data_IF_566467129485
#
_entry.id   IF_566467129485
#
_cell.length_a   1.000
_cell.length_b   1.000
_cell.length_c   1.000
_cell.angle_alpha   90.00
_cell.angle_beta   90.00
_cell.angle_gamma   90.00
#
_symmetry.space_group_name_H-M   'P 1'
#
loop_
_entity.id
_entity.type
_entity.pdbx_description
1 polymer ?
#
# COMPACT_ATOMS: atom_id res chain seq x y z
N UNK A 1 -5.83 4.02 34.26
CA UNK A 1 -5.53 4.53 33.06
C UNK A 1 -6.18 6.24 32.99
N UNK A 2 -5.91 6.95 33.38
CA UNK A 2 -6.63 8.26 33.19
C UNK A 2 -6.08 9.06 31.79
N UNK A 3 -6.68 9.14 31.29
CA UNK A 3 -6.96 10.05 29.97
C UNK A 3 -7.03 11.22 30.27
N UNK A 4 -5.78 12.02 29.22
CA UNK A 4 -5.52 13.38 29.13
C UNK A 4 -6.90 14.14 28.81
N UNK A 5 -7.97 14.99 29.75
CA UNK A 5 -8.80 15.58 28.88
C UNK A 5 -8.50 16.85 27.72
N UNK A 6 -7.24 16.67 27.26
CA UNK A 6 -6.98 17.33 26.58
C UNK A 6 -5.85 16.73 24.97
N UNK A 7 -6.20 15.63 25.45
CA UNK A 7 -5.60 14.75 23.97
C UNK A 7 -6.55 14.85 22.80
N UNK A 8 -6.32 14.99 21.70
CA UNK A 8 -7.26 14.55 20.29
C UNK A 8 -7.72 13.22 20.51
N UNK A 9 -8.83 13.37 20.26
CA UNK A 9 -9.67 11.65 20.52
C UNK A 9 -8.76 10.73 19.54
N UNK A 10 -8.31 9.68 19.85
CA UNK A 10 -7.80 8.46 19.19
C UNK A 10 -8.05 8.00 18.07
N UNK A 11 -8.25 8.29 16.95
CA UNK A 11 -8.82 7.77 15.88
C UNK A 11 -8.42 6.45 16.10
N UNK A 12 -9.53 5.64 15.64
CA UNK A 12 -9.78 4.11 15.36
C UNK A 12 -8.19 3.79 14.04
N UNK A 13 -7.86 3.05 14.52
CA UNK A 13 -6.91 2.88 13.04
C UNK A 13 -7.17 2.13 11.67
N UNK A 14 -7.21 2.12 10.60
CA UNK A 14 -7.65 1.65 9.39
C UNK A 14 -7.13 0.12 9.46
N UNK A 15 -8.15 -0.93 9.58
CA UNK A 15 -7.31 -2.20 8.88
C UNK A 15 -7.22 -2.38 7.87
N UNK A 16 -6.20 -2.64 7.50
CA UNK A 16 -5.65 -3.22 5.95
C UNK A 16 -5.64 -4.75 6.05
N UNK A 17 -6.40 -5.56 4.81
CA UNK A 17 -6.04 -7.05 5.18
C UNK A 17 -5.78 -7.58 3.60
N UNK A 18 -4.90 -8.25 3.45
CA UNK A 18 -4.16 -8.61 2.27
C UNK A 18 -4.75 -10.07 1.84
N UNK A 19 -5.13 -9.60 0.27
CA UNK A 19 -6.37 -10.76 -0.42
C UNK A 19 -5.17 -11.09 -1.45
N UNK A 20 -5.23 -12.71 -1.28
CA UNK A 20 -4.12 -13.54 -2.84
C UNK A 20 -5.59 -13.79 -3.81
N UNK A 21 -6.78 -14.05 -3.13
CA UNK A 21 -7.83 -14.34 -5.01
C UNK A 21 -9.23 -13.30 -3.97
N UNK A 22 -10.36 -13.24 -4.99
CA UNK A 22 -11.50 -13.06 -5.14
C UNK A 22 -12.25 -12.46 -4.26
N UNK A 23 -12.04 -14.16 -3.40
CA UNK A 23 -12.95 -14.92 -2.45
C UNK A 23 -12.23 -14.35 -1.13
N UNK A 24 -10.43 -14.00 -0.89
CA UNK A 24 -10.20 -13.64 0.06
C UNK A 24 -10.40 -12.23 0.39
N UNK A 25 -10.33 -11.27 -0.66
CA UNK A 25 -10.52 -10.37 -0.97
C UNK A 25 -12.62 -9.50 -0.17
N UNK A 26 -13.34 -10.80 -0.93
CA UNK A 26 -14.60 -10.50 -0.55
C UNK A 26 -14.79 -10.81 1.22
N UNK A 27 -14.15 -11.59 1.38
CA UNK A 27 -14.33 -12.29 3.11
C UNK A 27 -13.43 -10.98 3.98
N UNK A 28 -12.64 -10.56 3.44
CA UNK A 28 -11.80 -9.68 4.12
C UNK A 28 -12.74 -8.27 4.35
N UNK A 29 -13.30 -7.73 3.23
CA UNK A 29 -14.38 -6.75 3.00
C UNK A 29 -15.46 -6.90 3.95
N UNK A 30 -15.85 -8.21 3.92
CA UNK A 30 -17.25 -8.59 4.52
C UNK A 30 -17.08 -8.57 5.95
N UNK A 31 -15.81 -9.27 6.78
CA UNK A 31 -15.34 -8.89 8.26
C UNK A 31 -15.20 -7.60 8.80
N UNK A 32 -14.76 -6.49 7.65
CA UNK A 32 -15.13 -5.35 8.05
C UNK A 32 -13.60 -4.61 8.10
N UNK A 33 -12.43 -4.97 7.15
CA UNK A 33 -11.43 -4.58 6.38
C UNK A 33 -12.03 -2.96 5.86
N UNK A 34 -10.99 -2.30 6.44
CA UNK A 34 -11.02 -0.50 5.51
C UNK A 34 -10.77 -0.35 4.40
N UNK A 35 -9.71 -1.21 4.33
CA UNK A 35 -9.06 -1.32 2.66
C UNK A 35 -8.31 -2.79 2.40
N UNK A 36 -8.03 -2.92 1.38
CA UNK A 36 -7.77 -4.43 0.53
C UNK A 36 -6.80 -4.76 0.01
N UNK A 37 -5.39 -5.08 0.11
CA UNK A 37 -4.29 -4.86 -0.63
C UNK A 37 -4.11 -6.37 -1.15
N UNK A 38 -4.10 -5.88 -2.69
CA UNK A 38 -3.68 -7.57 -3.89
C UNK A 38 -2.37 -7.11 -4.67
N UNK A 39 -2.42 -8.25 -5.29
CA UNK A 39 -1.25 -7.79 -6.34
C UNK A 39 -1.57 -8.76 -7.77
N UNK A 40 -1.19 -7.93 -8.73
CA UNK A 40 -1.38 -8.64 -10.07
C UNK A 40 -0.42 -10.15 -10.23
N UNK A 41 -0.52 -10.90 -11.01
CA UNK A 41 0.29 -12.62 -11.41
C UNK A 41 1.36 -12.22 -12.00
N UNK A 42 2.27 -11.25 -11.80
CA UNK A 42 3.43 -10.63 -12.75
C UNK A 42 4.39 -10.24 -11.81
N UNK A 43 5.76 -10.10 -12.77
CA UNK A 43 6.56 -9.61 -11.77
C UNK A 43 6.84 -8.28 -10.80
N UNK A 44 6.27 -7.54 -11.44
CA UNK A 44 5.83 -6.15 -10.58
C UNK A 44 5.25 -6.70 -8.77
N UNK A 45 4.63 -7.84 -8.54
CA UNK A 45 4.22 -8.11 -7.34
C UNK A 45 5.77 -9.02 -6.84
N UNK A 46 5.86 -8.45 -5.35
CA UNK A 46 6.80 -9.11 -4.80
C UNK A 46 5.83 -10.58 -4.48
N UNK A 47 5.04 -10.74 -4.02
CA UNK A 47 4.64 -11.82 -3.54
C UNK A 47 3.54 -12.53 -4.63
N UNK A 48 4.34 -12.59 -5.85
CA UNK A 48 3.64 -13.11 -7.35
C UNK A 48 4.11 -15.02 -7.01
N UNK A 49 3.06 -15.27 -6.48
CA UNK A 49 3.32 -16.64 -5.98
C UNK A 49 2.15 -17.70 -6.97
N UNK A 50 2.39 -18.94 -7.10
CA UNK A 50 1.58 -19.81 -8.22
C UNK A 50 0.13 -20.01 -7.21
N UNK A 51 -0.32 -20.10 -8.01
CA UNK A 51 -2.38 -20.14 -7.63
C UNK A 51 -2.44 -19.13 -6.66
N UNK A 52 -1.80 -18.43 -6.48
CA UNK A 52 -2.38 -16.70 -5.81
C UNK A 52 -2.30 -15.65 -6.66
N UNK A 53 -2.98 -14.71 -6.40
CA UNK A 53 -2.98 -13.11 -7.14
C UNK A 53 -4.27 -12.80 -7.96
N UNK A 54 -4.15 -11.66 -8.93
CA UNK A 54 -5.12 -11.41 -9.90
C UNK A 54 -4.80 -10.90 -10.96
N UNK A 55 -5.76 -11.45 -11.77
CA UNK A 55 -6.02 -11.08 -13.58
C UNK A 55 -6.76 -9.62 -12.93
N UNK A 56 -6.40 -9.27 -14.46
CA UNK A 56 -7.43 -7.87 -14.28
C UNK A 56 -9.09 -7.78 -14.72
N UNK A 57 -9.85 -8.76 -14.87
CA UNK A 57 -10.82 -9.30 -14.49
C UNK A 57 -11.30 -9.40 -13.09
N UNK A 58 -10.64 -10.22 -12.89
CA UNK A 58 -10.73 -10.26 -11.07
C UNK A 58 -9.89 -9.31 -10.04
N UNK A 59 -9.47 -8.07 -10.13
CA UNK A 59 -9.19 -6.90 -10.03
C UNK A 59 -10.42 -5.81 -10.32
N UNK A 60 -11.05 -5.98 -11.31
CA UNK A 60 -12.29 -5.24 -11.36
C UNK A 60 -13.32 -5.57 -10.53
N UNK A 61 -13.94 -6.81 -10.39
CA UNK A 61 -14.35 -7.45 -9.66
C UNK A 61 -14.46 -7.09 -8.22
N UNK A 62 -12.88 -6.92 -7.99
CA UNK A 62 -12.90 -6.82 -6.89
C UNK A 62 -12.78 -5.74 -5.70
N UNK A 63 -12.83 -4.62 -7.35
CA UNK A 63 -12.89 -3.20 -6.88
C UNK A 63 -14.21 -2.89 -6.70
N UNK A 64 -15.32 -3.58 -7.41
CA UNK A 64 -16.47 -3.10 -7.48
C UNK A 64 -16.73 -3.53 -5.97
N UNK A 65 -16.43 -4.91 -5.61
CA UNK A 65 -17.26 -5.28 -4.23
C UNK A 65 -16.68 -4.42 -3.38
N UNK A 66 -15.85 -4.19 -3.69
CA UNK A 66 -15.17 -3.22 -1.81
C UNK A 66 -15.61 -1.88 -1.58
N UNK A 67 -15.65 -1.05 -3.41
CA UNK A 67 -16.08 0.15 -3.60
C UNK A 67 -17.96 0.41 -3.13
N UNK A 68 -18.71 -0.73 -3.54
CA UNK A 68 -20.17 -0.96 -3.30
C UNK A 68 -19.80 -1.12 -1.71
N UNK A 69 -18.82 -0.97 -0.81
CA UNK A 69 -19.25 -1.11 0.46
C UNK A 69 -18.14 -0.21 1.27
N UNK A 70 -18.01 0.69 0.69
CA UNK A 70 -17.20 2.09 0.82
C UNK A 70 -15.95 1.71 1.30
N UNK A 71 -15.32 0.56 0.86
CA UNK A 71 -13.77 -0.16 1.33
C UNK A 71 -13.05 0.62 0.11
N UNK A 72 -11.74 0.67 0.49
CA UNK A 72 -10.64 0.76 -0.39
C UNK A 72 -9.45 -0.06 -0.65
N UNK A 73 -9.23 0.14 -2.28
CA UNK A 73 -8.21 -1.33 -3.11
C UNK A 73 -6.84 -0.95 -3.13
N UNK A 74 -5.66 -1.25 -2.42
CA UNK A 74 -4.49 -0.66 -2.42
C UNK A 74 -3.69 -1.74 -3.86
N UNK A 75 -3.50 -2.00 -4.62
CA UNK A 75 -2.93 -2.23 -5.40
C UNK A 75 -0.93 -2.29 -5.16
N UNK A 76 -0.55 -3.46 -5.54
CA UNK A 76 0.77 -3.63 -5.32
C UNK A 76 1.59 -3.56 -6.39
N UNK A 77 2.61 -2.87 -6.61
CA UNK A 77 3.75 -2.51 -7.74
C UNK A 77 5.18 -2.25 -7.04
N UNK A 78 5.20 -3.57 -6.49
CA UNK A 78 6.62 -3.29 -5.35
C UNK A 78 7.70 -3.87 -5.17
N UNK A 79 7.72 -4.69 -6.57
CA UNK A 79 9.37 -4.81 -7.23
C UNK A 79 10.24 -3.89 -7.50
N UNK A 80 11.29 -4.06 -7.71
CA UNK A 80 11.99 -2.99 -8.22
C UNK A 80 12.41 -3.55 -9.86
N UNK A 81 12.43 -2.23 -10.28
CA UNK A 81 12.09 -2.21 -12.38
C UNK A 81 13.70 -2.22 -12.54
N UNK A 82 13.42 -3.60 -13.99
CA UNK A 82 14.82 -3.81 -14.65
C UNK A 82 15.17 -2.52 -15.41
N UNK A 83 16.15 -2.20 -14.87
CA UNK A 83 16.60 -0.52 -15.80
C UNK A 83 17.24 -1.02 -17.33
N UNK A 84 17.24 -2.03 -17.65
CA UNK A 84 17.10 -2.34 -18.74
C UNK A 84 15.71 -2.59 -19.60
N UNK A 85 14.60 -3.20 -19.10
CA UNK A 85 13.05 -2.97 -20.16
C UNK A 85 12.48 -2.55 -18.57
N UNK A 86 11.99 -1.76 -18.34
CA UNK A 86 11.05 -0.98 -17.29
C UNK A 86 9.68 -0.82 -17.41
N UNK A 87 9.03 -1.55 -18.85
CA UNK A 87 7.84 -0.90 -19.16
C UNK A 87 6.68 -2.16 -18.86
N UNK A 88 7.16 -3.45 -18.29
CA UNK A 88 6.11 -3.92 -17.24
C UNK A 88 5.72 -3.23 -16.46
N UNK A 89 7.04 -2.52 -15.37
CA UNK A 89 6.22 -1.87 -14.58
C UNK A 89 5.40 -0.29 -14.84
N UNK A 90 5.70 0.23 -15.94
CA UNK A 90 5.16 1.82 -16.60
C UNK A 90 3.47 0.54 -16.64
N UNK A 91 3.70 -0.44 -17.27
CA UNK A 91 2.22 -1.14 -17.70
C UNK A 91 1.32 -1.42 -16.41
N UNK A 92 2.02 -1.39 -15.13
CA UNK A 92 1.20 -2.18 -14.05
C UNK A 92 1.07 -0.57 -13.34
N UNK A 93 1.24 0.35 -13.34
CA UNK A 93 1.37 1.50 -13.17
C UNK A 93 -0.10 1.84 -13.37
N UNK A 94 0.26 1.75 -15.54
CA UNK A 94 -0.84 2.19 -16.09
C UNK A 94 -2.17 1.11 -16.03
N UNK A 95 -1.96 0.23 -15.54
CA UNK A 95 -3.27 -1.38 -15.16
C UNK A 95 -3.77 -0.34 -13.83
N UNK A 96 -3.07 -0.49 -12.80
CA UNK A 96 -3.66 0.12 -11.42
C UNK A 96 -4.56 1.29 -11.65
N UNK A 97 -4.18 2.46 -12.42
CA UNK A 97 -4.96 3.66 -12.50
C UNK A 97 -6.59 3.13 -13.67
N UNK A 98 -6.32 2.55 -14.74
CA UNK A 98 -7.22 1.88 -14.96
C UNK A 98 -8.03 1.36 -14.74
N UNK A 99 -7.68 0.57 -14.08
CA UNK A 99 -8.71 -0.29 -13.06
C UNK A 99 -9.90 -0.07 -11.96
N UNK A 100 -8.66 1.38 -11.73
CA UNK A 100 -9.56 2.28 -10.55
C UNK A 100 -9.03 1.62 -9.70
N UNK A 101 -7.82 1.78 -8.69
CA UNK A 101 -7.13 1.37 -8.10
C UNK A 101 -7.13 2.55 -6.90
N UNK A 102 -7.42 2.85 -5.65
CA UNK A 102 -7.63 3.71 -4.89
C UNK A 102 -5.80 4.25 -4.55
N UNK A 103 -5.20 3.46 -4.43
CA UNK A 103 -3.94 3.19 -3.77
C UNK A 103 -3.06 2.56 -4.78
N UNK A 104 -1.85 2.77 -4.73
CA UNK A 104 -0.54 2.38 -5.61
C UNK A 104 0.42 1.87 -4.28
N UNK A 105 0.93 1.05 -3.96
CA UNK A 105 1.83 0.52 -3.16
C UNK A 105 3.21 0.76 -3.91
N UNK A 106 3.92 1.05 -4.18
CA UNK A 106 5.54 0.98 -4.64
C UNK A 106 6.44 1.00 -4.03
N UNK A 107 7.63 0.20 -4.00
CA UNK A 107 8.97 0.53 -3.48
C UNK A 107 10.02 1.39 -4.05
N UNK A 108 10.19 0.85 -5.68
CA UNK A 108 11.32 1.55 -6.52
C UNK A 108 10.67 3.39 -6.84
N UNK A 109 11.88 3.93 -6.85
CA UNK A 109 11.52 5.33 -7.08
C UNK A 109 11.34 5.79 -8.64
N UNK A 110 11.88 5.01 -9.32
CA UNK A 110 11.45 4.77 -10.92
C UNK A 110 9.98 4.83 -11.25
N UNK A 111 9.49 3.53 -10.50
CA UNK A 111 7.65 3.34 -10.49
C UNK A 111 7.12 4.50 -9.56
N UNK A 112 7.71 5.27 -8.44
CA UNK A 112 6.72 6.16 -7.87
C UNK A 112 6.86 7.60 -8.64
N UNK A 113 7.96 7.80 -9.50
CA UNK A 113 8.05 8.78 -10.03
C UNK A 113 7.71 8.62 -12.13
N UNK A 114 7.31 7.84 -12.24
CA UNK A 114 6.13 7.46 -13.18
C UNK A 114 5.07 7.68 -12.91
N UNK A 115 4.63 6.83 -12.03
CA UNK A 115 3.31 6.85 -11.13
C UNK A 115 3.05 8.79 -11.13
N UNK A 116 3.74 9.86 -10.15
CA UNK A 116 3.11 10.64 -10.26
C UNK A 116 3.13 11.83 -11.21
N UNK A 117 4.26 11.47 -12.59
CA UNK A 117 3.89 12.10 -14.30
C UNK A 117 2.53 11.85 -14.66
N UNK A 118 2.50 10.09 -14.52
CA UNK A 118 1.79 10.07 -15.42
C UNK A 118 0.32 9.95 -14.67
N UNK A 119 -0.08 9.42 -13.84
CA UNK A 119 -1.41 9.48 -13.00
C UNK A 119 -1.05 10.12 -11.27
N UNK A 120 -1.17 11.51 -11.63
CA UNK A 120 -0.94 12.38 -10.39
C UNK A 120 -2.02 12.27 -9.57
N UNK A 121 -3.55 11.48 -9.88
CA UNK A 121 -4.50 11.49 -8.90
C UNK A 121 -4.69 10.33 -8.28
N UNK A 122 -3.46 9.37 -8.67
CA UNK A 122 -3.49 8.03 -8.03
C UNK A 122 -2.65 7.78 -6.64
N UNK A 123 -3.48 7.72 -5.46
CA UNK A 123 -2.45 7.66 -4.46
C UNK A 123 -1.06 6.88 -3.82
N UNK A 124 -0.17 7.20 -3.62
CA UNK A 124 1.01 6.79 -3.19
C UNK A 124 0.93 5.92 -1.99
N UNK A 125 1.22 4.85 -1.54
CA UNK A 125 1.66 4.38 0.06
C UNK A 125 3.35 3.89 -0.83
N UNK A 126 4.60 3.98 0.23
CA UNK A 126 5.81 3.51 0.74
C UNK A 126 5.12 1.55 1.29
N UNK A 127 5.83 1.24 0.13
CA UNK A 127 6.13 -0.68 0.59
C UNK A 127 7.22 -0.88 1.49
N UNK A 128 6.75 -1.85 2.99
CA UNK A 128 7.69 -1.99 3.19
C UNK A 128 8.94 -2.70 2.38
N UNK A 129 8.65 -3.29 1.07
CA UNK A 129 9.89 -3.49 0.29
C UNK A 129 10.81 -2.28 -0.26
N UNK A 130 10.54 -0.94 0.23
CA UNK A 130 11.49 0.15 -0.10
C UNK A 130 12.63 0.37 1.56
N UNK A 131 11.97 -0.26 2.43
CA UNK A 131 12.78 -0.74 3.67
C UNK A 131 13.40 0.71 4.00
N UNK A 132 12.16 1.42 4.79
CA UNK A 132 12.42 2.88 5.06
C UNK A 132 12.31 2.57 6.84
N UNK A 133 12.87 2.70 7.69
CA UNK A 133 13.49 2.24 9.25
C UNK A 133 13.07 3.80 9.43
N UNK A 134 13.85 5.08 9.07
CA UNK A 134 14.03 6.12 9.66
C UNK A 134 12.90 7.11 9.06
N UNK A 135 12.73 8.05 9.97
CA UNK A 135 11.38 9.17 9.86
C UNK A 135 12.24 10.01 8.35
N UNK A 136 13.00 10.12 8.44
CA UNK A 136 14.32 11.09 7.34
C UNK A 136 13.96 10.26 5.89
N UNK A 137 14.28 9.00 5.76
CA UNK A 137 13.39 8.17 4.80
C UNK A 137 12.26 8.26 4.38
N UNK A 138 11.96 8.76 5.13
CA UNK A 138 10.35 8.67 4.69
C UNK A 138 9.98 9.72 4.20
N UNK A 139 10.92 11.37 4.76
CA UNK A 139 9.85 12.49 4.72
C UNK A 139 10.82 12.88 3.25
N UNK A 140 11.67 12.02 2.89
CA UNK A 140 12.44 11.71 1.58
C UNK A 140 11.39 11.40 0.56
N UNK A 141 10.71 10.52 0.74
CA UNK A 141 10.09 10.11 -0.13
C UNK A 141 8.53 10.96 -0.15
N UNK A 142 8.13 11.43 1.10
CA UNK A 142 6.72 12.25 1.18
C UNK A 142 7.10 13.28 0.03
N UNK A 143 8.29 13.89 0.33
CA UNK A 143 8.40 15.36 -0.27
C UNK A 143 8.73 15.10 -1.67
N UNK A 144 9.37 13.70 -2.55
CA UNK A 144 10.11 14.02 -3.33
C UNK A 144 8.73 13.13 -4.52
N UNK A 145 7.91 12.17 -3.86
CA UNK A 145 7.18 11.48 -4.53
C UNK A 145 5.61 11.84 -4.00
N UNK A 146 4.98 12.61 -3.25
CA UNK A 146 4.10 12.10 -2.64
C UNK A 146 3.28 11.44 -1.99
N UNK A 147 4.19 10.48 -1.16
CA UNK A 147 3.31 9.53 -0.76
C UNK A 147 2.82 9.74 0.22
N UNK A 148 1.75 8.97 1.17
CA UNK A 148 0.79 9.61 2.16
C UNK A 148 1.05 8.67 3.52
N UNK A 149 1.59 7.34 3.31
CA UNK A 149 1.76 6.57 3.76
C UNK A 149 2.90 5.58 3.88
N UNK A 150 3.42 5.15 4.65
CA UNK A 150 4.74 4.32 4.62
C UNK A 150 4.51 3.15 5.59
N UNK A 151 4.84 2.07 4.53
CA UNK A 151 4.82 0.95 5.25
C UNK A 151 6.07 0.08 6.25
N UNK A 152 5.93 0.41 7.41
CA UNK A 152 7.27 -0.44 8.11
C UNK A 152 7.72 -1.25 8.44
N UNK A 153 8.66 -1.78 8.25
CA UNK A 153 9.40 -3.34 8.42
C UNK A 153 9.42 -4.13 9.78
N UNK A 154 9.43 -4.94 9.66
CA UNK A 154 8.94 -6.08 10.96
C UNK A 154 9.86 -5.82 11.91
N UNK A 155 11.29 -5.55 12.04
CA UNK A 155 11.98 -5.34 12.56
C UNK A 155 12.29 -4.11 13.39
N UNK A 156 11.87 -3.38 13.37
CA UNK A 156 11.66 -2.36 13.67
C UNK A 156 10.77 -2.73 15.30
N UNK A 157 11.31 -2.68 16.64
CA UNK A 157 11.10 -1.98 17.63
C UNK A 157 9.66 -0.93 17.84
N UNK A 158 8.71 -1.25 18.94
CA UNK A 158 7.66 -0.31 19.18
C UNK A 158 8.22 1.23 19.47
N UNK A 159 9.65 1.22 20.18
CA UNK A 159 9.72 2.52 20.78
C UNK A 159 10.51 3.11 19.23
N UNK A 160 10.87 2.56 18.42
CA UNK A 160 11.29 3.35 16.91
C UNK A 160 10.38 3.35 16.23
N UNK A 161 9.03 2.48 15.70
CA UNK A 161 7.48 2.96 15.76
C UNK A 161 7.41 4.24 15.97
N UNK A 162 7.32 4.26 17.29
CA UNK A 162 6.87 5.67 18.14
C UNK A 162 7.49 6.91 17.69
N UNK A 163 9.18 6.44 17.77
CA UNK A 163 9.85 7.80 17.30
C UNK A 163 10.01 8.59 15.78
N UNK A 164 9.61 7.09 14.39
CA UNK A 164 9.46 7.45 13.66
C UNK A 164 7.90 8.10 13.31
N UNK A 165 6.62 8.00 13.76
CA UNK A 165 5.64 8.06 13.54
C UNK A 165 5.34 9.74 14.32
N UNK A 166 5.74 9.81 15.38
CA UNK A 166 6.02 11.17 15.70
C UNK A 166 6.91 12.39 15.16
N UNK A 167 7.83 11.91 14.10
CA UNK A 167 8.83 12.84 13.11
C UNK A 167 8.13 13.00 11.93
N UNK A 168 7.40 12.29 11.55
CA UNK A 168 6.62 12.35 10.06
C UNK A 168 5.65 12.93 9.76
N UNK A 169 5.48 13.34 8.92
CA UNK A 169 4.36 13.67 8.40
C UNK A 169 2.94 12.67 7.89
N UNK A 170 3.99 11.77 7.02
CA UNK A 170 3.11 10.83 6.41
C UNK A 170 2.08 9.58 7.56
N UNK A 171 1.42 8.97 6.90
CA UNK A 171 0.88 8.11 7.92
C UNK A 171 1.67 6.89 7.92
N UNK A 172 1.66 6.22 9.05
CA UNK A 172 2.23 5.14 9.67
C UNK A 172 1.40 3.63 9.58
N UNK A 173 1.75 2.55 8.64
CA UNK A 173 1.05 1.29 8.60
C UNK A 173 1.85 0.18 9.36
N UNK A 174 1.92 -0.82 10.07
CA UNK A 174 2.66 -1.18 10.81
C UNK A 174 1.92 -2.59 10.32
N UNK A 175 2.88 -4.08 10.81
CA UNK A 175 2.26 -5.43 10.61
C UNK A 175 1.34 -6.12 11.78
N UNK A 176 0.14 -6.10 11.85
CA UNK A 176 -0.34 -6.31 13.30
C UNK A 176 -0.64 -7.85 13.80
N UNK A 177 -0.70 -8.47 12.69
CA UNK A 177 -0.74 -10.15 11.96
C UNK A 177 -0.21 -10.61 11.06
N UNK A 178 0.40 -11.52 11.54
CA UNK A 178 1.56 -12.69 10.39
C UNK A 178 2.47 -12.60 10.58
N UNK A 179 3.39 -13.66 9.80
CA UNK A 179 4.68 -14.38 9.77
C UNK A 179 5.47 -13.60 8.44
#
# INVERSE_FOLDING_TARGET
MTTDPGAPPVRKPDLVCPAGSLRALQMAVDAGADAVYLGLKDATNARNFAGLNFDDAQVREGIRYAHARGREVLMAVNTFADARDPTPWWQAVDRAAALGADVLTAADVAVMAYAREHHPGLRLHLSVQASATTWEAIEFYRQRYGIRRAVLPRVLTLAHVQHVAGHTQAEIEVFGFGS
#
